data_IF_692507687465
#
_entry.id   IF_692507687465
#
_cell.length_a   1.000
_cell.length_b   1.000
_cell.length_c   1.000
_cell.angle_alpha   90.00
_cell.angle_beta   90.00
_cell.angle_gamma   90.00
#
_symmetry.space_group_name_H-M   'P 1'
#
loop_
_entity.id
_entity.type
_entity.pdbx_description
1 polymer ?
#
# COMPACT_ATOMS: atom_id res chain seq x y z
N UNK A 1 -2.17 -13.03 -6.55
CA UNK A 1 -1.02 -11.78 -6.71
C UNK A 1 -0.12 -12.26 -6.86
N UNK A 2 0.46 -11.38 -8.27
CA UNK A 2 2.14 -11.44 -8.78
C UNK A 2 2.65 -10.92 -7.87
N UNK A 3 4.00 -10.77 -7.03
CA UNK A 3 4.76 -9.65 -6.30
C UNK A 3 5.17 -10.44 -4.87
N UNK A 4 5.97 -9.73 -4.20
CA UNK A 4 6.92 -10.28 -3.39
C UNK A 4 5.87 -10.36 -2.24
N UNK A 5 6.09 -12.03 -1.62
CA UNK A 5 5.29 -12.26 -0.13
C UNK A 5 5.78 -12.68 0.26
N UNK A 6 5.45 -11.85 1.73
CA UNK A 6 6.38 -12.13 3.14
C UNK A 6 5.56 -12.45 4.12
N UNK A 7 5.35 -13.91 4.28
CA UNK A 7 4.39 -14.38 5.70
C UNK A 7 5.62 -14.56 6.83
N UNK A 8 4.78 -15.22 8.04
CA UNK A 8 5.25 -15.25 9.67
C UNK A 8 6.04 -14.07 9.90
N UNK A 9 6.11 -12.76 9.37
CA UNK A 9 6.70 -11.78 9.80
C UNK A 9 6.16 -11.52 11.00
N UNK A 10 6.46 -10.91 12.60
CA UNK A 10 5.54 -10.51 13.00
C UNK A 10 5.78 -8.99 13.66
N UNK A 11 4.67 -7.80 13.12
CA UNK A 11 4.63 -7.01 13.19
C UNK A 11 3.63 -6.57 14.58
N UNK A 12 4.43 -5.58 15.63
CA UNK A 12 3.90 -5.73 16.66
C UNK A 12 3.72 -3.80 16.78
N UNK A 13 2.30 -3.34 17.51
CA UNK A 13 2.54 -1.96 18.11
C UNK A 13 3.78 -1.46 18.11
N UNK A 14 4.12 0.10 17.94
CA UNK A 14 5.75 0.46 18.70
C UNK A 14 6.80 0.18 17.37
N UNK A 15 6.38 -0.92 16.81
CA UNK A 15 7.35 -1.64 15.75
C UNK A 15 6.94 -0.97 14.37
N UNK A 16 8.62 -0.36 13.62
CA UNK A 16 8.59 0.75 12.14
C UNK A 16 8.34 -0.66 11.42
N UNK A 17 7.98 -0.82 10.14
CA UNK A 17 7.76 -1.80 9.14
C UNK A 17 8.38 -0.24 8.23
N UNK A 18 9.40 -0.89 7.48
CA UNK A 18 10.16 -0.10 6.49
C UNK A 18 10.59 -1.13 5.39
N UNK A 19 9.97 -0.37 4.27
CA UNK A 19 9.81 -0.89 3.03
C UNK A 19 10.76 0.03 1.60
N UNK A 20 11.77 -0.45 1.52
CA UNK A 20 12.59 0.45 0.10
C UNK A 20 12.60 -0.43 -1.12
N UNK A 21 11.90 0.41 -2.16
CA UNK A 21 12.23 -0.42 -3.92
C UNK A 21 12.62 0.72 -4.51
N UNK A 22 12.33 0.22 -5.80
CA UNK A 22 12.47 1.18 -7.18
C UNK A 22 11.07 0.38 -7.83
N UNK A 23 10.44 1.27 -8.33
CA UNK A 23 9.90 1.04 -9.21
C UNK A 23 9.70 1.17 -10.69
N UNK A 24 9.44 -0.28 -11.11
CA UNK A 24 9.34 -0.38 -13.05
C UNK A 24 9.71 1.61 -13.34
N UNK A 25 10.06 1.68 -14.05
CA UNK A 25 9.80 3.58 -15.07
C UNK A 25 8.16 2.93 -15.83
N UNK A 26 7.86 2.36 -16.18
CA UNK A 26 6.45 1.89 -16.88
C UNK A 26 5.78 1.81 -15.87
N UNK A 27 5.41 1.88 -14.18
CA UNK A 27 4.77 1.51 -13.51
C UNK A 27 3.38 2.20 -13.93
N UNK A 28 2.23 1.97 -14.11
CA UNK A 28 0.97 2.66 -13.70
C UNK A 28 0.47 2.82 -12.29
N UNK A 29 1.07 2.00 -11.39
CA UNK A 29 0.30 1.63 -9.99
C UNK A 29 1.49 0.87 -9.19
N UNK A 30 1.84 1.15 -8.20
CA UNK A 30 1.98 -0.74 -6.96
C UNK A 30 1.06 -0.68 -6.05
N UNK A 31 1.07 -1.78 -5.36
CA UNK A 31 0.96 -2.00 -4.40
C UNK A 31 1.36 -2.49 -2.92
N UNK A 32 1.21 -2.13 -1.58
CA UNK A 32 1.23 -2.70 -0.24
C UNK A 32 0.01 -3.34 0.01
N UNK A 33 -0.02 -4.27 0.73
CA UNK A 33 -0.50 -4.58 1.07
C UNK A 33 -0.48 -5.45 2.51
N UNK A 34 -0.57 -5.19 3.79
CA UNK A 34 -0.46 -5.59 4.76
C UNK A 34 -1.70 -6.62 5.99
N UNK A 35 -1.71 -7.27 6.36
CA UNK A 35 -2.62 -8.02 6.75
C UNK A 35 -2.69 -9.25 7.04
N UNK A 36 -3.46 -10.08 7.69
CA UNK A 36 -3.49 -11.13 8.82
C UNK A 36 -3.89 -12.65 7.85
N UNK A 37 -4.63 -12.26 6.65
CA UNK A 37 -4.34 -12.71 5.26
C UNK A 37 -4.80 -12.49 4.01
N UNK A 38 -4.93 -12.95 2.86
CA UNK A 38 -5.28 -11.95 1.56
C UNK A 38 -7.01 -11.42 1.69
N UNK A 39 -7.73 -12.21 2.44
CA UNK A 39 -9.00 -12.01 2.79
C UNK A 39 -9.39 -10.94 3.94
N UNK A 40 -8.27 -10.61 5.02
CA UNK A 40 -8.11 -9.44 5.82
C UNK A 40 -6.98 -8.52 5.97
N UNK A 41 -6.86 -7.79 4.81
CA UNK A 41 -5.85 -6.35 5.04
C UNK A 41 -6.29 -5.19 5.77
N UNK A 42 -5.52 -5.18 7.29
CA UNK A 42 -5.49 -3.98 7.91
C UNK A 42 -5.11 -2.82 6.90
N UNK A 43 -4.04 -3.02 6.08
CA UNK A 43 -3.83 -1.83 4.81
C UNK A 43 -3.42 -2.26 3.11
N UNK A 44 -4.33 -1.85 2.47
CA UNK A 44 -4.05 -1.92 0.92
C UNK A 44 -3.58 -0.18 0.63
N UNK A 45 -2.34 -0.01 0.94
CA UNK A 45 -1.55 0.98 -0.07
C UNK A 45 -1.73 1.32 -0.99
N UNK A 46 -2.01 1.36 -2.44
CA UNK A 46 -2.05 1.50 -3.58
C UNK A 46 -1.74 3.29 -4.29
N UNK A 47 -0.29 3.52 -4.26
CA UNK A 47 0.00 4.57 -5.41
C UNK A 47 -0.23 4.18 -6.71
N UNK A 48 -0.81 5.44 -7.75
CA UNK A 48 -1.67 5.31 -8.50
C UNK A 48 -0.67 6.52 -9.14
N UNK A 49 0.51 6.50 -10.24
CA UNK A 49 0.98 6.75 -10.98
C UNK A 49 0.15 7.64 -12.29
N UNK A 50 -0.62 6.41 -12.74
CA UNK A 50 -1.38 6.98 -13.73
C UNK A 50 -2.57 5.38 -13.64
N UNK A 51 -3.69 5.53 -12.99
CA UNK A 51 -4.42 4.34 -13.06
C UNK A 51 -5.87 4.46 -12.18
N UNK A 52 -6.58 3.68 -12.88
CA UNK A 52 -8.06 3.20 -12.41
C UNK A 52 -8.76 4.70 -12.23
N UNK A 53 -8.20 5.68 -13.31
CA UNK A 53 -8.81 6.88 -12.93
C UNK A 53 -8.12 8.19 -12.08
N UNK A 54 -7.44 7.59 -11.44
CA UNK A 54 -6.49 8.41 -10.45
C UNK A 54 -5.05 9.01 -11.37
N UNK A 55 -4.58 10.08 -10.80
CA UNK A 55 -3.59 10.20 -11.74
C UNK A 55 -2.90 11.23 -10.34
N UNK A 56 -1.35 10.99 -10.07
CA UNK A 56 -0.79 10.54 -8.99
C UNK A 56 -1.62 11.03 -7.77
N UNK A 57 -2.46 9.83 -7.39
CA UNK A 57 -2.85 9.51 -5.93
C UNK A 57 -2.24 8.35 -5.34
N UNK A 58 -2.57 8.77 -4.12
CA UNK A 58 -1.84 7.74 -3.35
C UNK A 58 -3.48 7.13 -2.61
N UNK A 59 -4.11 6.32 -2.95
CA UNK A 59 -5.30 5.53 -2.52
C UNK A 59 -4.79 4.37 -1.51
N UNK A 60 -5.51 4.68 -0.08
CA UNK A 60 -5.35 3.70 1.30
C UNK A 60 -6.82 2.90 1.12
N UNK A 61 -7.29 1.65 1.39
CA UNK A 61 -8.47 1.68 1.78
C UNK A 61 -8.08 0.10 3.31
N UNK A 62 -8.81 -0.60 3.43
CA UNK A 62 -8.68 -1.93 4.32
C UNK A 62 -10.05 -3.17 3.61
N UNK A 63 -9.48 -4.25 3.73
CA UNK A 63 -10.56 -5.06 3.02
C UNK A 63 -10.15 -6.07 4.03
N UNK A 64 -11.86 -6.45 4.05
CA UNK A 64 -12.40 -7.24 5.73
C UNK A 64 -13.64 -7.96 4.98
N UNK A 65 -13.28 -9.71 5.23
CA UNK A 65 -13.93 -10.44 5.08
C UNK A 65 -14.32 -10.74 3.49
N UNK A 66 -13.66 -10.32 2.34
CA UNK A 66 -13.31 -10.46 1.03
C UNK A 66 -14.74 -9.04 0.50
N UNK A 67 -14.36 -8.07 1.43
CA UNK A 67 -15.09 -6.75 0.88
C UNK A 67 -14.13 -5.55 1.05
N UNK A 68 -14.32 -4.74 0.49
CA UNK A 68 -13.31 -3.04 0.46
C UNK A 68 -13.64 -2.41 1.23
N UNK A 69 -12.88 -1.37 1.89
CA UNK A 69 -13.62 -1.00 2.86
C UNK A 69 -13.96 1.09 1.91
N UNK A 70 -14.05 1.94 2.86
CA UNK A 70 -13.84 3.11 2.02
C UNK A 70 -12.53 3.54 1.60
N UNK A 71 -12.57 4.33 0.68
CA UNK A 71 -10.58 4.69 0.08
C UNK A 71 -10.81 6.23 0.04
N UNK A 72 -9.22 6.37 1.15
CA UNK A 72 -8.46 7.59 1.25
C UNK A 72 -7.50 7.74 0.20
N UNK A 73 -8.02 9.23 -0.25
CA UNK A 73 -7.30 9.71 -1.06
C UNK A 73 -6.54 10.74 -0.50
N UNK A 74 -6.16 10.79 0.71
CA UNK A 74 -5.63 11.96 1.41
C UNK A 74 -4.09 12.23 1.30
N UNK A 75 -2.98 13.33 1.04
CA UNK A 75 -1.81 13.53 1.48
C UNK A 75 -1.47 14.14 -0.39
N UNK A 76 -0.15 13.86 -0.18
CA UNK A 76 0.64 13.78 -1.61
C UNK A 76 1.26 12.74 -2.09
N UNK A 77 2.07 13.10 -3.23
CA UNK A 77 2.52 11.92 -4.14
C UNK A 77 3.78 12.24 -4.15
N UNK A 78 5.11 11.55 -3.21
CA UNK A 78 5.99 11.51 -3.63
C UNK A 78 6.75 9.98 -4.17
N UNK A 79 5.64 9.86 -4.96
CA UNK A 79 6.86 8.59 -5.81
C UNK A 79 7.20 9.14 -6.98
N UNK A 80 7.90 8.65 -7.85
CA UNK A 80 8.86 8.84 -9.06
C UNK A 80 9.19 7.62 -10.07
N UNK A 81 8.69 7.03 -11.12
CA UNK A 81 8.94 5.91 -11.54
C UNK A 81 10.65 6.10 -11.64
N UNK A 82 10.99 4.81 -11.80
CA UNK A 82 12.53 4.42 -12.23
C UNK A 82 13.17 4.90 -10.68
N UNK A 83 12.63 5.41 -9.81
CA UNK A 83 13.43 6.77 -8.19
C UNK A 83 13.63 5.31 -7.04
N UNK A 84 14.44 5.40 -6.55
CA UNK A 84 14.47 4.40 -5.25
C UNK A 84 13.71 5.22 -4.01
N UNK A 85 12.50 4.74 -3.52
CA UNK A 85 12.27 5.65 -2.23
C UNK A 85 12.17 4.13 -1.23
N UNK A 86 11.44 5.20 0.11
CA UNK A 86 11.35 4.33 1.38
C UNK A 86 10.39 4.93 2.18
N UNK A 87 9.40 3.65 2.24
CA UNK A 87 8.02 4.28 2.76
C UNK A 87 8.80 3.69 4.35
N UNK A 88 8.05 4.37 5.63
CA UNK A 88 8.32 4.48 6.98
C UNK A 88 7.15 5.35 7.48
N UNK A 89 6.99 4.12 8.85
CA UNK A 89 5.17 4.70 9.79
C UNK A 89 4.09 4.75 8.71
N UNK A 90 3.50 3.65 8.68
CA UNK A 90 1.83 3.63 8.07
C UNK A 90 1.06 3.81 9.17
N UNK A 91 0.14 4.55 8.72
CA UNK A 91 -0.94 5.60 9.69
C UNK A 91 -1.69 3.88 9.00
N UNK A 92 -1.91 2.91 10.06
CA UNK A 92 -2.77 2.04 9.55
C UNK A 92 -3.95 2.30 9.36
N UNK A 93 -4.47 2.63 7.80
CA UNK A 93 -5.79 3.02 7.28
C UNK A 93 -7.01 1.85 7.71
N UNK A 94 -7.74 1.41 9.02
CA UNK A 94 -8.34 0.80 9.34
C UNK A 94 -9.66 1.66 9.51
N UNK A 95 -10.59 1.26 8.81
CA UNK A 95 -12.05 1.11 9.32
C UNK A 95 -12.44 1.57 10.55
N UNK A 96 -12.62 2.50 10.84
CA UNK A 96 -13.05 2.73 12.08
C UNK A 96 -14.50 2.52 12.03
#
# INVERSE_FOLDING_TARGET
MSGVVVKNMSFKLGQTLTITWIPNSEATHFVINVGNSEDDLALHMNPRFDAHGDTRAVVCNSYHGGKWCEEHREGGFPFNQGEEFKVRNYILCVCV
#
